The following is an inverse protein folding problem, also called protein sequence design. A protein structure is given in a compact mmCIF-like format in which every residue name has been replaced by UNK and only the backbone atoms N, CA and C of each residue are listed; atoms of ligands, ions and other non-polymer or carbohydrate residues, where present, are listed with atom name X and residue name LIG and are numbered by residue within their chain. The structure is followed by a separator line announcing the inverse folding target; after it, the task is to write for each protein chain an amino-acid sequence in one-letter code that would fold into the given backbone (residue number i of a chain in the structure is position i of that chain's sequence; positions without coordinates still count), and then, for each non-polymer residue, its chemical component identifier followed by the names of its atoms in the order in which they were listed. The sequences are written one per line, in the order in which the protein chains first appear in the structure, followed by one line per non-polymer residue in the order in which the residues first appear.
data_IF_262048605730
#
_entry.id   IF_262048605730
#
_cell.length_a   1.000
_cell.length_b   1.000
_cell.length_c   1.000
_cell.angle_alpha   90.00
_cell.angle_beta   90.00
_cell.angle_gamma   90.00
#
_symmetry.space_group_name_H-M   'P 1'
#
loop_
_entity.id
_entity.type
_entity.pdbx_description
1 polymer ?
#
# COMPACT_ATOMS: atom_id res chain seq x y z
N UNK A 1 16.36 4.46 -16.85
CA UNK A 1 15.36 4.14 -15.83
C UNK A 1 14.22 4.41 -15.49
N UNK A 2 13.03 4.67 -16.02
CA UNK A 2 12.05 4.87 -15.95
C UNK A 2 11.19 4.43 -14.47
N UNK A 3 11.25 5.18 -13.46
CA UNK A 3 10.06 4.50 -12.74
C UNK A 3 8.64 4.54 -12.92
N UNK A 4 8.35 5.83 -13.58
CA UNK A 4 6.57 6.04 -13.77
C UNK A 4 6.18 4.67 -14.48
N UNK A 5 7.13 3.87 -14.85
CA UNK A 5 6.30 2.42 -15.97
C UNK A 5 6.17 1.86 -14.80
N UNK A 6 6.78 1.58 -13.69
CA UNK A 6 6.56 0.86 -12.47
C UNK A 6 5.20 1.25 -11.71
N UNK A 7 4.78 2.46 -12.06
CA UNK A 7 3.90 2.81 -11.05
C UNK A 7 2.09 2.16 -11.87
N UNK A 8 2.41 2.00 -13.15
CA UNK A 8 1.24 1.66 -14.19
C UNK A 8 1.04 0.34 -14.24
N UNK A 9 1.64 -0.38 -13.63
CA UNK A 9 1.88 -2.08 -13.84
C UNK A 9 0.89 -2.71 -12.46
N UNK A 10 0.52 -2.55 -12.00
CA UNK A 10 -0.28 -2.90 -10.58
C UNK A 10 -1.58 -2.72 -11.40
N UNK A 11 -2.33 -3.91 -11.20
CA UNK A 11 -3.36 -3.55 -11.12
C UNK A 11 -4.51 -3.83 -10.11
N UNK A 12 -4.13 -2.95 -9.38
CA UNK A 12 -4.99 -2.58 -8.00
C UNK A 12 -4.09 -2.46 -6.58
N UNK A 13 -4.89 -2.15 -5.50
CA UNK A 13 -4.41 -1.84 -4.62
C UNK A 13 -3.74 -3.55 -4.01
N UNK A 14 -4.30 -4.45 -4.02
CA UNK A 14 -3.64 -5.37 -3.40
C UNK A 14 -2.53 -5.92 -4.30
N UNK A 15 -2.38 -5.69 -5.61
CA UNK A 15 -1.16 -5.88 -6.29
C UNK A 15 -0.18 -5.54 -5.88
N UNK A 16 -0.07 -3.77 -5.68
CA UNK A 16 0.24 -3.10 -4.88
C UNK A 16 1.12 -3.51 -3.48
N UNK A 17 0.17 -3.91 -2.33
CA UNK A 17 0.67 -4.47 -1.17
C UNK A 17 1.58 -5.64 -1.50
N UNK A 18 0.79 -6.65 -2.02
CA UNK A 18 1.81 -7.71 -2.60
C UNK A 18 3.55 -7.30 -2.84
N UNK A 19 3.52 -6.27 -3.97
CA UNK A 19 4.49 -6.22 -4.29
C UNK A 19 5.99 -5.57 -2.95
N UNK A 20 4.97 -4.86 -2.29
CA UNK A 20 5.60 -3.71 -0.96
C UNK A 20 5.76 -4.95 -0.11
N UNK A 21 4.95 -5.85 0.34
CA UNK A 21 5.51 -7.23 1.10
C UNK A 21 6.52 -7.84 0.52
N UNK A 22 7.12 -8.16 -0.47
CA UNK A 22 8.15 -8.53 -1.55
C UNK A 22 9.25 -7.62 -1.16
N UNK A 23 9.01 -6.43 -1.49
CA UNK A 23 10.33 -5.81 -1.39
C UNK A 23 10.74 -5.58 -0.49
N UNK A 24 9.96 -5.45 0.50
CA UNK A 24 10.53 -5.74 2.44
C UNK A 24 11.18 -6.97 2.88
N UNK A 25 10.80 -7.85 2.17
CA UNK A 25 11.25 -8.96 2.12
C UNK A 25 10.55 -9.84 3.63
N UNK A 26 8.93 -9.16 3.51
CA UNK A 26 8.39 -9.96 4.70
C UNK A 26 7.76 -11.12 4.81
N UNK A 27 7.61 -11.76 5.73
CA UNK A 27 7.13 -12.76 5.90
C UNK A 27 5.61 -12.94 5.22
N UNK A 28 5.04 -13.30 4.52
CA UNK A 28 3.44 -13.25 4.55
C UNK A 28 2.59 -13.61 5.67
N UNK A 29 3.59 -14.52 6.51
CA UNK A 29 2.30 -14.72 7.76
C UNK A 29 2.94 -13.85 8.99
N UNK A 30 3.91 -13.00 8.59
CA UNK A 30 4.53 -12.15 10.13
C UNK A 30 4.53 -10.88 9.11
N UNK A 31 3.48 -9.94 8.90
CA UNK A 31 3.47 -8.55 7.90
C UNK A 31 3.39 -7.77 9.31
N UNK A 32 4.65 -6.75 8.96
CA UNK A 32 4.19 -5.33 10.07
C UNK A 32 3.64 -4.49 8.88
N UNK A 33 1.87 -4.63 9.45
CA UNK A 33 1.03 -3.39 9.32
C UNK A 33 1.37 -2.14 9.45
N UNK A 34 2.18 -1.69 10.08
CA UNK A 34 2.43 -0.19 10.47
C UNK A 34 3.56 0.12 9.24
N UNK A 35 4.41 -0.57 9.14
CA UNK A 35 5.43 -0.36 7.71
C UNK A 35 4.63 -0.26 6.59
N UNK A 36 4.05 -1.55 6.54
CA UNK A 36 3.63 -1.53 5.19
C UNK A 36 2.64 -0.55 4.75
N UNK A 37 1.74 -0.22 5.72
CA UNK A 37 0.54 1.01 5.60
C UNK A 37 1.53 2.53 5.35
N UNK A 38 2.63 2.48 5.97
CA UNK A 38 3.04 4.11 5.88
C UNK A 38 3.92 3.66 4.21
N UNK A 39 3.78 2.73 3.58
CA UNK A 39 4.90 2.66 2.45
C UNK A 39 3.81 3.01 1.31
N UNK A 40 2.66 1.71 1.82
CA UNK A 40 1.52 2.51 1.04
C UNK A 40 1.11 3.86 0.46
N UNK A 41 1.10 4.48 1.34
CA UNK A 41 0.59 5.74 1.76
C UNK A 41 1.38 6.82 1.04
N UNK A 42 2.65 6.33 0.86
CA UNK A 42 3.65 7.36 0.60
C UNK A 42 3.36 7.05 -0.91
N UNK A 43 3.56 5.68 -1.36
CA UNK A 43 2.94 5.14 -2.89
C UNK A 43 1.97 5.85 -3.52
N UNK A 44 0.77 5.96 -2.63
CA UNK A 44 -0.70 6.45 -2.85
C UNK A 44 -0.42 8.01 -3.27
N UNK A 45 0.43 8.48 -2.13
CA UNK A 45 0.97 10.20 -3.09
C UNK A 45 1.04 9.97 -3.98
N UNK A 46 2.26 9.35 -4.66
CA UNK A 46 2.71 9.35 -5.83
C UNK A 46 1.64 9.11 -6.91
N UNK A 47 1.06 8.50 -6.71
CA UNK A 47 -0.05 8.16 -7.81
C UNK A 47 -1.22 9.03 -8.01
N UNK A 48 -1.59 9.63 -6.92
CA UNK A 48 -2.28 10.35 -6.77
C UNK A 48 -2.11 12.45 -7.31
N UNK A 49 -0.80 12.05 -7.91
CA UNK A 49 0.29 13.14 -8.31
C UNK A 49 -0.30 12.62 -9.88
N UNK A 50 -0.23 11.61 -10.18
CA UNK A 50 -0.09 10.86 -11.90
C UNK A 50 -1.33 11.12 -12.33
N UNK A 51 -1.93 10.33 -11.55
CA UNK A 51 -3.73 10.04 -12.09
C UNK A 51 -4.74 9.78 -10.90
N UNK A 52 -5.48 11.17 -10.90
CA UNK A 52 -6.46 11.21 -10.04
C UNK A 52 -7.63 9.97 -10.07
N UNK A 53 -7.71 9.84 -11.17
CA UNK A 53 -8.81 8.87 -11.49
C UNK A 53 -8.29 7.23 -11.02
N UNK A 54 -7.48 6.68 -10.80
CA UNK A 54 -7.21 5.55 -10.39
C UNK A 54 -6.88 5.63 -8.78
N UNK A 55 -7.39 6.33 -8.35
CA UNK A 55 -6.92 6.67 -6.98
C UNK A 55 -8.41 6.07 -5.88
N UNK A 56 -8.80 6.36 -6.21
CA UNK A 56 -10.35 5.64 -5.42
C UNK A 56 -10.16 4.11 -4.84
N UNK A 57 -10.07 3.47 -6.06
CA UNK A 57 -9.95 2.24 -4.53
C UNK A 57 -8.63 2.26 -4.16
N UNK A 58 -7.84 2.87 -3.95
CA UNK A 58 -6.66 2.86 -3.38
C UNK A 58 -6.83 3.32 -2.48
N UNK A 59 -7.47 4.15 -2.24
CA UNK A 59 -8.05 5.15 -1.02
C UNK A 59 -9.06 4.31 -0.14
N UNK A 60 -9.49 3.42 -0.41
CA UNK A 60 -10.97 2.21 -0.05
C UNK A 60 -9.59 1.24 0.56
N UNK A 61 -8.56 1.06 0.16
CA UNK A 61 -7.78 -0.15 0.68
C UNK A 61 -6.84 0.76 2.20
N UNK A 62 -6.66 2.11 1.54
CA UNK A 62 -5.61 2.59 2.73
C UNK A 62 -6.64 3.20 3.99
N UNK A 63 -8.06 3.31 3.48
CA UNK A 63 -9.15 2.76 4.90
C UNK A 63 -9.28 1.72 5.89
N UNK A 64 -9.09 0.83 4.77
CA UNK A 64 -8.95 -0.52 5.59
C UNK A 64 -7.34 -0.58 5.63
N UNK A 65 -6.39 -0.50 5.69
CA UNK A 65 -4.93 -0.75 6.53
C UNK A 65 -5.19 0.26 7.53
N UNK A 66 -5.58 1.17 7.25
CA UNK A 66 -5.54 2.51 8.74
C UNK A 66 -6.66 1.70 9.62
N UNK A 67 -7.36 0.93 9.46
CA UNK A 67 -8.05 0.04 10.19
C UNK A 67 -7.76 -0.78 11.06
N UNK A 68 -6.75 -1.77 10.05
CA UNK A 68 -5.99 -2.91 10.64
C UNK A 68 -4.70 -2.23 11.85
N UNK A 69 -4.14 -1.11 10.99
CA UNK A 69 -3.34 -0.86 11.80
C UNK A 69 -3.94 -0.40 13.31
N UNK A 70 -4.80 0.37 13.36
CA UNK A 70 -5.86 0.48 14.72
C UNK A 70 -5.41 -0.11 15.81
N UNK A 71 -6.34 -1.52 14.98
CA UNK A 71 -6.66 -2.43 15.99
C UNK A 71 -5.32 -3.54 16.53
N UNK A 72 -4.11 -2.86 15.66
CA UNK A 72 -2.73 -3.78 16.30
C UNK A 72 -2.16 -3.36 17.13
N UNK A 73 -1.91 -2.40 17.06
CA UNK A 73 -1.89 -1.02 18.28
C UNK A 73 -2.46 -1.48 19.36
N UNK A 74 -3.92 -1.68 19.46
CA UNK A 74 -4.90 -1.88 21.04
C UNK A 74 -4.22 -3.21 21.73
N UNK A 75 -4.06 -2.34 22.78
CA UNK A 75 -3.87 -3.23 23.80
C UNK A 75 -4.69 -4.39 24.40
N UNK A 76 -4.39 -5.10 24.44
CA UNK A 76 -5.53 -6.32 24.91
C UNK A 76 -5.56 -6.86 25.98
#
# INVERSE_FOLDING_TARGET
MNYQCNLDIFEGPLDLLLHLIKEQKMDIYDIRIAEITRQYLTYLDLLSELNLEMVGEYLVMAAELAKIKSKTLLPT
#
